data_IF_761673005307
#
_entry.id   IF_761673005307
#
_cell.length_a   1.000
_cell.length_b   1.000
_cell.length_c   1.000
_cell.angle_alpha   90.00
_cell.angle_beta   90.00
_cell.angle_gamma   90.00
#
_symmetry.space_group_name_H-M   'P 1'
#
loop_
_entity.id
_entity.type
_entity.pdbx_description
1 polymer ?
#
# COMPACT_ATOMS: atom_id res chain seq x y z
N UNK A 1 32.77 13.47 0.99
CA UNK A 1 32.46 14.88 1.33
C UNK A 1 32.76 15.11 2.69
N UNK A 2 34.42 15.08 3.29
CA UNK A 2 35.11 16.56 3.20
C UNK A 2 33.96 17.69 4.13
N UNK A 3 34.65 17.94 5.07
CA UNK A 3 34.36 19.29 6.18
C UNK A 3 35.01 18.60 7.44
N UNK A 4 36.43 18.93 7.44
CA UNK A 4 37.35 19.81 7.98
C UNK A 4 36.45 20.72 8.75
N UNK A 5 37.04 21.12 9.98
CA UNK A 5 37.51 22.55 10.32
C UNK A 5 37.97 22.59 11.97
N UNK A 6 39.51 22.98 11.14
CA UNK A 6 40.54 23.56 12.37
C UNK A 6 39.70 24.54 13.21
N UNK A 7 40.35 24.53 14.72
CA UNK A 7 40.64 25.62 14.67
C UNK A 7 40.78 25.74 16.86
N UNK A 8 42.13 26.35 17.18
CA UNK A 8 42.07 25.96 18.21
C UNK A 8 42.36 27.73 18.81
N UNK A 9 42.00 28.54 19.80
CA UNK A 9 41.93 29.80 19.91
C UNK A 9 42.51 30.19 21.33
N UNK A 10 44.11 30.53 21.09
CA UNK A 10 44.57 30.75 22.38
C UNK A 10 45.08 32.30 22.27
N UNK A 11 45.44 32.59 23.74
CA UNK A 11 45.89 33.65 24.13
C UNK A 11 45.35 34.91 24.91
N UNK A 12 45.78 36.01 25.51
CA UNK A 12 46.86 35.68 26.25
C UNK A 12 46.84 37.16 27.68
N UNK A 13 47.15 36.82 28.91
CA UNK A 13 47.42 37.90 29.55
C UNK A 13 48.25 39.31 29.02
N UNK A 14 47.92 39.94 29.50
CA UNK A 14 48.37 41.52 29.35
C UNK A 14 48.97 41.79 30.86
N UNK A 15 50.76 41.99 30.23
CA UNK A 15 52.00 42.74 31.19
C UNK A 15 51.48 43.84 31.37
N UNK A 16 52.17 44.35 32.65
CA UNK A 16 53.05 45.90 32.96
C UNK A 16 52.11 47.03 32.74
N UNK A 17 52.75 48.79 33.31
CA UNK A 17 53.70 48.65 34.14
C UNK A 17 53.98 49.54 34.88
N UNK A 18 55.06 49.60 36.29
CA UNK A 18 55.05 50.60 37.24
C UNK A 18 54.44 51.57 36.92
N UNK A 19 55.08 52.82 37.70
CA UNK A 19 55.33 54.38 37.79
C UNK A 19 56.31 54.78 39.23
N UNK A 20 57.04 55.33 38.75
CA UNK A 20 58.42 56.05 39.46
C UNK A 20 58.34 57.55 39.93
N UNK A 21 58.61 58.17 40.94
CA UNK A 21 58.19 59.63 41.68
C UNK A 21 58.73 59.44 42.43
N UNK A 22 60.14 59.98 43.46
CA UNK A 22 60.97 60.81 43.23
C UNK A 22 60.77 62.25 43.51
N UNK A 23 62.10 62.63 44.20
CA UNK A 23 62.63 64.03 45.04
C UNK A 23 62.34 64.71 46.33
N UNK A 24 63.41 64.22 46.46
CA UNK A 24 64.23 66.11 46.73
C UNK A 24 64.47 66.77 48.54
N UNK A 25 64.97 66.32 49.46
CA UNK A 25 66.21 67.01 50.47
C UNK A 25 66.18 68.65 49.76
N UNK A 26 66.33 69.81 49.69
CA UNK A 26 68.08 70.24 50.31
C UNK A 26 67.78 70.72 51.62
N UNK A 27 69.19 71.24 52.12
CA UNK A 27 70.13 71.54 52.73
C UNK A 27 69.45 73.13 52.46
N UNK A 28 69.69 74.05 54.15
CA UNK A 28 69.82 75.24 53.79
C UNK A 28 70.00 75.48 54.96
N UNK A 29 71.26 76.14 55.45
CA UNK A 29 72.02 76.81 56.76
C UNK A 29 71.21 78.16 57.04
N UNK A 30 72.03 78.48 58.27
CA UNK A 30 72.84 79.72 58.58
C UNK A 30 71.76 81.29 59.07
N UNK A 31 71.54 80.82 60.56
CA UNK A 31 72.04 81.64 61.66
C UNK A 31 71.72 83.00 61.64
N UNK A 32 71.60 83.97 62.84
CA UNK A 32 71.27 84.28 63.72
C UNK A 32 70.19 85.76 64.42
N UNK A 33 69.95 85.56 65.49
CA UNK A 33 69.53 86.54 66.31
C UNK A 33 68.74 87.64 66.22
N UNK A 34 68.04 87.48 67.33
CA UNK A 34 67.67 88.82 68.54
C UNK A 34 66.22 87.92 69.05
N UNK A 35 66.74 88.11 70.26
CA UNK A 35 66.41 88.61 71.54
C UNK A 35 64.45 88.05 72.36
N UNK A 36 64.41 87.52 73.07
CA UNK A 36 64.06 87.65 74.61
C UNK A 36 63.68 86.69 75.11
N UNK A 37 64.47 86.52 76.44
CA UNK A 37 64.42 85.85 77.60
C UNK A 37 63.55 85.86 77.75
N UNK A 38 62.16 85.43 77.86
CA UNK A 38 61.29 85.46 78.62
C UNK A 38 60.81 83.80 79.66
N UNK A 39 61.45 83.97 81.02
CA UNK A 39 61.76 82.57 81.74
C UNK A 39 60.15 81.92 81.71
N UNK A 40 60.49 80.80 81.42
CA UNK A 40 59.82 79.61 81.45
C UNK A 40 59.09 79.54 82.04
N UNK A 41 57.88 80.25 82.64
CA UNK A 41 57.05 79.69 83.99
C UNK A 41 57.04 78.05 83.63
N UNK A 42 57.84 76.67 84.10
CA UNK A 42 57.62 75.61 84.92
C UNK A 42 56.48 74.81 84.30
N UNK A 43 55.44 75.47 84.72
CA UNK A 43 53.99 75.00 84.12
C UNK A 43 53.74 75.05 82.37
N UNK A 44 54.42 75.86 81.68
CA UNK A 44 53.87 75.75 80.33
C UNK A 44 54.98 74.79 79.36
N UNK A 45 56.36 75.06 79.71
CA UNK A 45 57.09 73.80 79.37
C UNK A 45 56.12 72.48 79.27
N UNK A 46 56.30 72.12 80.78
CA UNK A 46 55.37 70.68 81.22
C UNK A 46 53.94 70.70 80.22
N UNK A 47 53.54 71.86 80.40
CA UNK A 47 52.22 71.78 79.05
C UNK A 47 52.33 71.26 77.36
N UNK A 48 53.36 72.22 77.06
CA UNK A 48 53.72 71.93 75.91
C UNK A 48 54.36 70.71 75.61
N UNK A 49 55.39 70.11 76.97
CA UNK A 49 55.78 68.72 76.47
C UNK A 49 54.41 67.60 77.09
N UNK A 50 53.96 67.91 77.75
CA UNK A 50 52.37 67.02 77.74
C UNK A 50 52.02 67.51 76.79
N UNK A 51 51.57 68.36 75.97
CA UNK A 51 50.47 67.87 74.28
C UNK A 51 51.33 67.23 73.55
N UNK A 52 52.69 67.17 73.28
CA UNK A 52 53.84 66.88 72.57
C UNK A 52 53.89 65.12 72.99
N UNK A 53 53.63 64.77 74.16
CA UNK A 53 53.08 63.08 74.10
C UNK A 53 51.97 63.15 74.28
N UNK A 54 51.09 63.26 74.36
CA UNK A 54 49.40 63.40 74.43
C UNK A 54 49.23 63.11 72.93
N UNK A 55 49.54 64.14 72.21
CA UNK A 55 48.89 64.19 70.62
C UNK A 55 48.98 63.08 69.95
N UNK A 56 50.22 62.20 69.93
CA UNK A 56 50.33 61.14 69.10
C UNK A 56 49.35 59.92 70.46
N UNK A 57 49.41 59.90 71.22
CA UNK A 57 48.72 58.98 71.93
C UNK A 57 47.43 59.02 71.58
N UNK A 58 46.65 60.03 71.76
CA UNK A 58 45.50 60.35 70.90
C UNK A 58 45.00 60.23 69.45
N UNK A 59 46.23 60.59 68.55
CA UNK A 59 46.14 59.79 66.98
C UNK A 59 45.76 58.71 67.23
N UNK A 60 47.34 57.85 68.03
CA UNK A 60 46.95 56.48 68.05
C UNK A 60 45.43 55.97 68.33
N UNK A 61 44.72 56.38 69.37
CA UNK A 61 43.83 55.95 69.66
C UNK A 61 42.44 55.90 68.53
N UNK A 62 42.24 57.26 68.03
CA UNK A 62 41.18 57.20 66.91
C UNK A 62 41.74 56.95 65.39
N UNK A 63 43.22 56.46 65.44
CA UNK A 63 43.51 55.67 64.39
C UNK A 63 43.13 54.07 64.68
N UNK A 64 43.65 53.52 65.56
CA UNK A 64 43.17 52.67 65.96
C UNK A 64 41.46 52.37 65.99
N UNK A 65 40.42 53.00 66.49
CA UNK A 65 39.47 53.30 66.57
C UNK A 65 38.81 52.78 64.78
N UNK A 66 39.29 53.95 64.12
CA UNK A 66 38.79 54.04 62.62
C UNK A 66 39.30 52.79 61.63
N UNK A 67 40.75 51.97 61.97
CA UNK A 67 40.92 50.80 61.66
C UNK A 67 39.64 49.90 62.34
N UNK A 68 39.48 49.75 63.62
CA UNK A 68 38.93 48.79 64.19
C UNK A 68 37.13 48.71 63.13
N UNK A 69 36.82 49.56 63.15
CA UNK A 69 35.91 50.55 62.08
C UNK A 69 35.83 49.99 61.07
N UNK A 70 36.66 49.91 60.32
CA UNK A 70 37.07 49.55 59.10
C UNK A 70 37.44 47.92 59.02
N UNK A 71 37.89 47.51 59.72
CA UNK A 71 37.88 45.88 60.00
C UNK A 71 36.42 45.08 60.03
N UNK A 72 36.01 45.94 61.33
CA UNK A 72 34.08 45.26 61.27
C UNK A 72 33.36 45.15 60.84
N UNK A 73 33.54 46.49 59.65
CA UNK A 73 32.97 46.58 58.05
C UNK A 73 33.52 45.74 56.85
N UNK A 74 34.80 45.64 56.80
CA UNK A 74 35.45 44.14 56.45
C UNK A 74 34.93 43.45 56.49
N UNK A 75 34.89 42.62 57.83
CA UNK A 75 34.28 41.62 58.26
C UNK A 75 32.73 41.42 58.31
N UNK A 76 31.90 42.16 58.09
CA UNK A 76 30.64 42.13 57.59
C UNK A 76 30.53 41.92 56.56
N UNK A 77 31.62 42.31 55.32
CA UNK A 77 31.30 41.95 53.85
C UNK A 77 31.99 40.79 53.41
N UNK A 78 32.81 40.53 54.16
CA UNK A 78 33.15 39.02 54.07
C UNK A 78 32.29 38.02 54.73
N UNK A 79 32.05 37.79 55.42
CA UNK A 79 30.04 37.43 56.18
C UNK A 79 29.33 37.21 54.63
N UNK A 80 28.65 38.41 54.71
CA UNK A 80 28.04 38.57 53.15
C UNK A 80 28.82 37.56 51.91
N UNK A 81 29.30 38.01 52.09
CA UNK A 81 30.09 37.45 50.57
C UNK A 81 30.38 35.92 50.49
N UNK A 82 30.86 35.48 51.93
CA UNK A 82 30.64 33.93 52.31
C UNK A 82 29.56 33.43 52.12
N UNK A 83 28.43 34.30 52.48
CA UNK A 83 27.15 33.54 52.63
C UNK A 83 26.53 33.35 50.91
N UNK A 84 26.85 34.68 50.15
CA UNK A 84 26.49 34.30 48.63
C UNK A 84 27.22 33.76 47.75
N UNK A 85 28.66 33.36 47.78
CA UNK A 85 29.28 32.04 47.72
C UNK A 85 28.57 30.57 47.63
N UNK A 86 27.93 30.92 49.11
CA UNK A 86 27.60 29.18 49.73
C UNK A 86 26.28 29.12 49.21
N UNK A 87 25.40 30.46 48.45
CA UNK A 87 24.37 30.41 48.29
C UNK A 87 24.65 30.06 46.62
N UNK A 88 25.32 30.42 46.22
CA UNK A 88 25.47 30.44 44.51
C UNK A 88 25.93 28.76 44.05
N UNK A 89 26.98 28.46 44.88
CA UNK A 89 27.30 26.89 45.39
C UNK A 89 26.21 26.24 45.56
N UNK A 90 25.18 26.59 45.98
CA UNK A 90 24.41 25.68 45.93
C UNK A 90 23.14 25.60 45.31
N UNK A 91 22.96 26.80 44.32
CA UNK A 91 22.31 26.57 43.15
C UNK A 91 23.11 25.92 41.91
N UNK A 92 24.50 26.18 42.17
CA UNK A 92 24.80 25.38 40.89
C UNK A 92 24.81 23.86 41.25
N UNK A 93 24.86 23.46 42.30
CA UNK A 93 24.62 22.02 42.84
C UNK A 93 23.60 21.57 42.16
N UNK A 94 22.10 22.41 42.59
CA UNK A 94 20.93 22.16 42.06
C UNK A 94 20.74 21.89 40.61
N UNK A 95 21.29 23.02 39.73
CA UNK A 95 21.40 23.13 38.08
C UNK A 95 21.44 21.79 37.74
N UNK A 96 22.98 21.15 38.21
CA UNK A 96 24.17 20.40 37.55
C UNK A 96 22.96 19.31 38.36
N UNK A 97 22.21 18.86 39.26
CA UNK A 97 21.26 17.90 39.71
C UNK A 97 20.29 17.25 38.40
N UNK A 98 19.52 18.67 38.07
CA UNK A 98 18.55 18.92 37.06
C UNK A 98 18.90 18.75 35.38
N UNK A 99 20.37 19.18 35.36
CA UNK A 99 21.07 18.84 34.20
C UNK A 99 21.09 17.40 34.02
N UNK A 100 21.61 16.43 35.30
CA UNK A 100 21.44 14.95 35.22
C UNK A 100 20.21 14.33 34.85
N UNK A 101 19.61 14.88 35.62
CA UNK A 101 17.87 14.50 35.21
C UNK A 101 17.58 14.47 33.44
N UNK A 102 18.10 15.87 32.92
CA UNK A 102 17.07 16.23 31.90
C UNK A 102 18.14 15.14 30.36
N UNK A 103 19.34 15.14 30.89
CA UNK A 103 20.73 14.30 30.46
C UNK A 103 19.62 12.70 30.35
N UNK A 104 19.54 12.23 31.10
CA UNK A 104 19.24 10.90 31.55
C UNK A 104 17.61 10.87 31.17
N UNK A 105 16.53 11.83 30.77
CA UNK A 105 15.23 11.44 30.38
C UNK A 105 16.00 11.94 28.56
N UNK A 106 16.36 12.32 28.31
CA UNK A 106 16.76 12.66 26.92
C UNK A 106 16.99 10.96 26.45
N UNK A 107 18.39 10.36 27.12
CA UNK A 107 18.53 9.37 26.70
C UNK A 107 17.76 8.32 26.90
N UNK A 108 16.46 8.38 27.45
CA UNK A 108 15.58 7.41 27.49
C UNK A 108 14.61 7.79 26.33
N UNK A 109 14.10 8.55 26.34
CA UNK A 109 13.47 9.36 25.35
C UNK A 109 14.35 8.57 23.42
N UNK A 110 15.49 8.96 23.63
CA UNK A 110 16.83 8.26 22.13
C UNK A 110 16.31 6.84 22.27
N UNK A 111 16.42 6.12 23.29
CA UNK A 111 16.25 4.88 23.53
C UNK A 111 14.91 4.39 22.93
N UNK A 112 13.81 4.87 23.37
CA UNK A 112 12.50 4.99 22.88
C UNK A 112 12.07 5.04 21.19
N UNK A 113 12.67 6.27 20.70
CA UNK A 113 12.51 6.76 19.57
C UNK A 113 13.59 5.38 18.70
N UNK A 114 14.97 5.22 18.88
CA UNK A 114 15.17 3.63 18.45
C UNK A 114 14.54 2.62 18.49
N UNK A 115 13.46 2.24 19.81
CA UNK A 115 12.86 0.96 19.76
C UNK A 115 11.99 1.10 18.39
N UNK A 116 11.45 2.37 18.30
CA UNK A 116 10.33 2.29 17.33
C UNK A 116 10.51 2.79 16.17
N UNK A 117 11.90 3.21 15.80
CA UNK A 117 12.48 3.00 14.83
C UNK A 117 12.36 1.79 14.07
N UNK A 118 13.21 0.56 15.17
CA UNK A 118 13.26 -0.58 14.88
C UNK A 118 12.09 -1.07 14.52
N UNK A 119 10.31 -1.13 15.11
CA UNK A 119 9.50 -1.80 14.65
C UNK A 119 9.47 -0.93 13.72
N UNK A 120 9.04 0.04 13.26
CA UNK A 120 8.66 0.80 12.08
C UNK A 120 9.56 -0.41 10.70
N UNK A 121 10.88 -0.16 10.84
CA UNK A 121 11.57 -0.96 9.94
C UNK A 121 10.94 -2.69 10.17
N UNK A 122 10.71 -3.39 11.06
CA UNK A 122 10.06 -4.82 10.75
C UNK A 122 8.48 -4.12 10.15
N UNK A 123 7.69 -3.34 10.11
CA UNK A 123 6.82 -3.83 10.10
C UNK A 123 6.80 -3.31 8.11
N UNK A 124 7.54 -2.51 7.79
CA UNK A 124 8.09 -2.06 6.34
C UNK A 124 8.46 -3.45 5.80
N UNK A 125 9.47 -4.11 6.54
CA UNK A 125 9.89 -5.50 5.95
C UNK A 125 8.72 -6.27 5.69
N UNK A 126 7.59 -6.59 6.86
CA UNK A 126 6.31 -7.47 6.68
C UNK A 126 5.68 -7.19 5.72
N UNK A 127 5.56 -5.50 5.36
CA UNK A 127 4.67 -5.05 4.32
C UNK A 127 5.43 -5.66 2.95
N UNK A 128 6.41 -5.51 2.72
CA UNK A 128 7.27 -5.84 1.65
C UNK A 128 6.75 -6.61 1.36
N UNK A 129 6.96 -8.25 2.27
CA UNK A 129 6.96 -9.76 2.13
C UNK A 129 5.04 -9.76 1.85
N UNK A 130 4.51 -9.12 2.07
CA UNK A 130 2.95 -9.02 2.00
C UNK A 130 2.59 -8.89 0.21
N UNK A 131 2.90 -7.75 0.05
CA UNK A 131 2.96 -7.79 -1.50
C UNK A 131 3.60 -8.10 -2.13
N UNK A 132 4.62 -8.64 -1.89
CA UNK A 132 5.48 -9.52 -2.64
C UNK A 132 4.30 -11.18 -2.94
N UNK A 133 3.88 -11.32 -1.81
CA UNK A 133 2.85 -12.89 -1.99
C UNK A 133 1.65 -12.37 -2.66
N UNK A 134 1.19 -11.14 -2.14
CA UNK A 134 -0.04 -10.71 -3.21
C UNK A 134 0.20 -10.37 -4.45
N UNK A 135 1.37 -10.09 -4.95
CA UNK A 135 1.78 -10.31 -6.53
C UNK A 135 1.96 -11.29 -7.32
N UNK A 136 2.59 -12.34 -6.27
CA UNK A 136 2.78 -13.72 -6.84
C UNK A 136 1.78 -14.38 -7.15
N UNK A 137 0.71 -14.35 -6.11
CA UNK A 137 -0.82 -14.76 -6.15
C UNK A 137 -1.46 -14.29 -7.37
N UNK A 138 -1.82 -13.13 -7.42
CA UNK A 138 -2.63 -12.51 -8.90
C UNK A 138 -1.66 -12.80 -10.19
N UNK A 139 -0.11 -13.17 -10.10
CA UNK A 139 0.58 -13.13 -11.35
C UNK A 139 0.35 -14.96 -11.49
N UNK A 140 -0.20 -16.18 -10.82
CA UNK A 140 -0.63 -17.07 -10.82
C UNK A 140 -2.11 -16.98 -11.41
N UNK A 141 -2.75 -16.33 -10.65
CA UNK A 141 -3.74 -16.13 -10.95
C UNK A 141 -4.49 -15.84 -12.30
N UNK A 142 -3.58 -14.64 -12.80
CA UNK A 142 -3.39 -14.01 -14.09
C UNK A 142 -3.46 -15.41 -15.02
N UNK A 143 -2.55 -16.71 -14.59
CA UNK A 143 -1.77 -17.32 -15.90
C UNK A 143 -3.11 -18.67 -15.40
N UNK A 144 -3.81 -18.88 -14.50
CA UNK A 144 -4.93 -19.94 -14.29
C UNK A 144 -5.96 -19.27 -15.63
N UNK A 145 -6.59 -17.81 -15.26
CA UNK A 145 -7.41 -17.53 -16.42
C UNK A 145 -6.62 -17.45 -17.99
N UNK A 146 -5.82 -16.88 -17.81
CA UNK A 146 -5.18 -17.55 -19.26
C UNK A 146 -5.33 -19.09 -19.77
N UNK A 147 -5.41 -19.67 -18.71
CA UNK A 147 -5.53 -21.49 -19.41
C UNK A 147 -6.85 -21.82 -19.72
N UNK A 148 -7.59 -21.39 -18.86
CA UNK A 148 -8.90 -21.25 -19.01
C UNK A 148 -9.81 -20.85 -20.23
N UNK A 149 -9.15 -19.55 -20.30
CA UNK A 149 -9.45 -18.56 -21.71
C UNK A 149 -9.34 -19.94 -22.58
N UNK A 150 -8.15 -20.13 -22.78
CA UNK A 150 -7.62 -20.73 -23.86
C UNK A 150 -7.98 -22.30 -24.13
N UNK A 151 -8.90 -23.28 -23.00
CA UNK A 151 -9.41 -24.38 -23.12
C UNK A 151 -11.05 -24.00 -23.29
N UNK A 152 -11.53 -22.71 -23.13
CA UNK A 152 -12.35 -22.22 -23.41
C UNK A 152 -12.87 -22.53 -24.76
N UNK A 153 -11.83 -21.41 -25.56
CA UNK A 153 -11.88 -21.25 -27.26
C UNK A 153 -11.82 -22.78 -27.74
N UNK A 154 -11.01 -23.78 -27.24
CA UNK A 154 -10.78 -24.97 -27.60
C UNK A 154 -11.83 -25.82 -27.45
N UNK A 155 -12.72 -25.53 -26.38
CA UNK A 155 -14.20 -26.01 -26.16
C UNK A 155 -15.01 -25.54 -27.45
N UNK A 156 -15.11 -24.42 -27.71
CA UNK A 156 -16.24 -23.53 -28.77
C UNK A 156 -15.57 -24.44 -30.06
N UNK A 157 -14.47 -24.95 -30.75
CA UNK A 157 -13.89 -24.98 -31.68
C UNK A 157 -14.47 -26.36 -31.80
N UNK A 158 -14.32 -27.62 -31.08
CA UNK A 158 -15.01 -28.70 -31.03
C UNK A 158 -16.34 -28.50 -31.38
N UNK A 159 -16.72 -27.88 -30.43
CA UNK A 159 -18.78 -27.56 -30.28
C UNK A 159 -18.96 -27.17 -31.88
N UNK A 160 -18.37 -26.00 -32.21
CA UNK A 160 -18.37 -26.01 -33.95
C UNK A 160 -18.38 -26.96 -34.69
N UNK A 161 -17.03 -27.59 -34.96
CA UNK A 161 -16.86 -28.96 -35.20
C UNK A 161 -18.23 -30.23 -35.47
N UNK A 162 -18.29 -30.44 -34.41
CA UNK A 162 -19.31 -31.29 -33.51
C UNK A 162 -21.09 -30.96 -34.69
N UNK A 163 -21.13 -29.56 -34.37
CA UNK A 163 -22.46 -29.23 -34.68
C UNK A 163 -22.28 -29.00 -36.43
N UNK A 164 -21.24 -28.72 -36.90
CA UNK A 164 -20.74 -28.67 -38.56
C UNK A 164 -21.17 -30.61 -38.98
N UNK A 165 -21.18 -31.18 -38.43
CA UNK A 165 -20.71 -32.95 -38.43
C UNK A 165 -22.66 -33.14 -38.01
N UNK A 166 -22.91 -33.12 -37.54
CA UNK A 166 -23.72 -33.19 -37.20
C UNK A 166 -25.43 -32.74 -38.14
N UNK A 167 -25.07 -31.27 -38.71
CA UNK A 167 -25.73 -30.57 -40.07
C UNK A 167 -25.49 -31.54 -41.42
N UNK A 168 -24.09 -31.73 -41.26
CA UNK A 168 -23.92 -32.62 -42.47
C UNK A 168 -24.21 -34.01 -42.87
N UNK A 169 -24.32 -34.66 -41.62
CA UNK A 169 -24.67 -36.12 -41.38
C UNK A 169 -26.30 -35.83 -41.37
N UNK A 170 -27.09 -34.65 -40.96
CA UNK A 170 -28.89 -34.34 -40.99
C UNK A 170 -28.67 -34.30 -43.04
N UNK A 171 -28.08 -33.33 -43.53
CA UNK A 171 -28.08 -33.29 -44.92
C UNK A 171 -28.07 -34.35 -46.04
N UNK A 172 -27.30 -35.22 -44.86
CA UNK A 172 -27.29 -36.48 -45.98
C UNK A 172 -27.96 -37.95 -46.33
N UNK A 173 -29.00 -37.89 -44.56
CA UNK A 173 -29.91 -38.59 -44.36
C UNK A 173 -31.03 -37.69 -45.27
N UNK A 174 -31.09 -36.57 -45.21
CA UNK A 174 -32.07 -36.31 -46.49
C UNK A 174 -32.27 -36.38 -47.52
N UNK A 175 -30.82 -36.52 -48.31
CA UNK A 175 -30.72 -36.63 -49.56
C UNK A 175 -30.86 -37.81 -49.77
N UNK A 176 -30.68 -39.07 -49.14
CA UNK A 176 -30.85 -40.21 -48.88
C UNK A 176 -32.32 -40.71 -48.71
N UNK A 177 -33.30 -40.26 -47.97
CA UNK A 177 -34.77 -39.95 -47.71
C UNK A 177 -35.20 -39.33 -49.22
N UNK A 178 -34.22 -38.16 -49.66
CA UNK A 178 -34.85 -38.31 -50.74
C UNK A 178 -34.71 -38.91 -52.59
N UNK A 179 -33.62 -39.67 -52.15
CA UNK A 179 -33.16 -40.85 -53.48
C UNK A 179 -34.05 -41.69 -53.38
N UNK A 180 -34.37 -42.41 -52.17
CA UNK A 180 -35.22 -43.13 -51.90
C UNK A 180 -36.76 -43.18 -52.18
N UNK A 181 -37.13 -41.79 -52.05
CA UNK A 181 -38.58 -41.73 -52.57
C UNK A 181 -38.43 -41.58 -53.98
N UNK A 182 -37.09 -41.01 -54.80
CA UNK A 182 -37.35 -40.83 -56.06
C UNK A 182 -37.18 -42.46 -56.96
N UNK A 183 -36.32 -43.23 -55.82
CA UNK A 183 -36.61 -44.32 -56.47
C UNK A 183 -38.20 -45.37 -56.18
N UNK A 184 -38.96 -44.94 -55.31
CA UNK A 184 -40.18 -45.54 -54.97
C UNK A 184 -40.87 -45.11 -56.21
N UNK A 185 -40.92 -44.06 -56.57
CA UNK A 185 -41.27 -43.00 -57.65
C UNK A 185 -41.87 -43.81 -58.75
N UNK A 186 -40.29 -44.18 -59.07
CA UNK A 186 -39.80 -45.03 -60.32
C UNK A 186 -40.42 -46.40 -60.39
N UNK A 187 -40.28 -47.28 -58.96
CA UNK A 187 -40.97 -48.54 -59.14
C UNK A 187 -42.36 -48.44 -59.18
N UNK A 188 -43.08 -47.24 -58.82
CA UNK A 188 -44.77 -47.25 -58.85
C UNK A 188 -45.03 -46.38 -60.54
N UNK A 189 -44.50 -46.21 -60.98
CA UNK A 189 -44.34 -45.80 -62.51
C UNK A 189 -44.27 -47.06 -63.37
N UNK A 190 -43.09 -47.83 -63.00
CA UNK A 190 -43.50 -49.37 -63.71
C UNK A 190 -44.69 -50.62 -63.31
N UNK A 191 -44.84 -50.14 -62.03
CA UNK A 191 -46.22 -50.54 -61.59
C UNK A 191 -47.61 -50.61 -62.71
N UNK A 192 -47.74 -49.08 -63.17
CA UNK A 192 -48.77 -48.53 -63.39
C UNK A 192 -48.31 -48.75 -64.83
N UNK A 193 -47.28 -48.78 -65.48
CA UNK A 193 -47.12 -49.57 -66.72
C UNK A 193 -47.24 -51.16 -66.85
N UNK A 194 -47.06 -51.84 -66.25
CA UNK A 194 -47.29 -53.24 -65.99
C UNK A 194 -49.33 -53.08 -66.19
N UNK A 195 -49.37 -51.94 -64.91
CA UNK A 195 -50.96 -52.68 -65.06
C UNK A 195 -51.55 -52.19 -66.43
N UNK A 196 -51.32 -51.25 -67.45
CA UNK A 196 -51.60 -51.61 -68.41
C UNK A 196 -51.34 -51.86 -69.43
N UNK A 197 -49.74 -52.76 -69.34
CA UNK A 197 -49.81 -54.35 -70.21
C UNK A 197 -50.85 -55.51 -70.03
N UNK A 198 -50.85 -55.75 -68.56
CA UNK A 198 -51.88 -56.50 -68.18
C UNK A 198 -53.57 -56.36 -68.52
N UNK A 199 -53.94 -55.19 -68.51
CA UNK A 199 -55.18 -54.42 -69.36
C UNK A 199 -55.70 -54.93 -71.20
N UNK A 200 -54.43 -54.04 -71.28
CA UNK A 200 -53.99 -54.68 -73.25
C UNK A 200 -54.30 -56.16 -73.15
N UNK A 201 -53.37 -56.51 -72.53
CA UNK A 201 -53.20 -58.36 -73.33
C UNK A 201 -54.98 -59.34 -73.07
N UNK A 202 -55.49 -58.96 -71.83
CA UNK A 202 -56.76 -59.19 -71.68
C UNK A 202 -57.70 -58.72 -72.47
N UNK A 203 -57.49 -57.43 -73.27
CA UNK A 203 -58.62 -56.88 -73.65
C UNK A 203 -58.07 -57.84 -75.19
N UNK A 204 -56.62 -57.74 -75.43
CA UNK A 204 -56.34 -58.73 -76.89
C UNK A 204 -56.67 -59.71 -76.70
N UNK A 205 -57.16 -60.89 -75.68
CA UNK A 205 -57.38 -62.36 -75.68
C UNK A 205 -59.11 -62.04 -75.92
N UNK A 206 -59.29 -61.11 -75.45
CA UNK A 206 -61.07 -61.23 -75.27
C UNK A 206 -61.38 -60.89 -76.81
N UNK A 207 -60.56 -59.86 -77.21
CA UNK A 207 -61.03 -60.01 -79.76
C UNK A 207 -60.67 -61.02 -79.92
N UNK A 208 -59.86 -61.99 -79.64
CA UNK A 208 -59.33 -63.24 -80.13
C UNK A 208 -60.48 -64.53 -80.05
N UNK A 209 -61.47 -64.08 -78.62
CA UNK A 209 -61.91 -65.32 -78.75
C UNK A 209 -61.39 -66.34 -78.10
N UNK A 210 -60.37 -65.89 -77.39
CA UNK A 210 -59.28 -67.16 -76.30
C UNK A 210 -60.39 -66.90 -74.78
N UNK A 211 -61.37 -68.14 -74.75
CA UNK A 211 -62.17 -68.06 -73.30
C UNK A 211 -60.96 -68.73 -72.25
N UNK A 212 -60.70 -67.60 -71.77
CA UNK A 212 -59.86 -68.04 -70.26
C UNK A 212 -60.29 -68.78 -69.74
N UNK A 213 -59.28 -70.01 -69.45
CA UNK A 213 -58.80 -70.93 -68.68
C UNK A 213 -58.70 -70.77 -67.57
N UNK A 214 -59.76 -71.35 -66.49
CA UNK A 214 -59.84 -71.10 -65.27
C UNK A 214 -59.13 -71.57 -64.09
N UNK A 215 -58.11 -72.18 -65.07
CA UNK A 215 -56.20 -72.21 -64.31
C UNK A 215 -55.50 -71.67 -64.92
N UNK A 216 -55.26 -71.12 -66.15
CA UNK A 216 -54.75 -70.28 -67.65
C UNK A 216 -54.25 -68.92 -67.05
N UNK A 217 -55.15 -68.07 -66.51
CA UNK A 217 -55.10 -66.80 -65.89
C UNK A 217 -53.81 -66.24 -65.00
N UNK A 218 -53.05 -66.92 -65.12
CA UNK A 218 -51.26 -66.60 -64.58
C UNK A 218 -50.21 -65.93 -64.86
N UNK A 219 -50.06 -65.51 -66.00
CA UNK A 219 -50.06 -64.73 -66.83
C UNK A 219 -50.45 -63.59 -66.69
N UNK A 220 -51.47 -62.81 -66.73
CA UNK A 220 -52.31 -61.75 -66.81
C UNK A 220 -52.53 -61.23 -65.57
N UNK A 221 -53.47 -62.08 -64.92
CA UNK A 221 -53.46 -61.88 -63.03
C UNK A 221 -52.24 -61.35 -62.19
N UNK A 222 -50.84 -62.21 -62.53
CA UNK A 222 -50.03 -61.95 -61.97
C UNK A 222 -49.59 -60.60 -62.11
N UNK A 223 -49.92 -60.59 -63.60
CA UNK A 223 -48.96 -59.05 -63.65
C UNK A 223 -49.74 -57.79 -62.96
N UNK A 224 -51.30 -58.30 -63.13
CA UNK A 224 -51.78 -57.40 -62.52
C UNK A 224 -52.01 -57.42 -61.01
N UNK A 225 -51.92 -58.09 -60.22
CA UNK A 225 -50.84 -58.41 -58.71
C UNK A 225 -50.34 -57.89 -58.78
N UNK A 226 -49.12 -57.85 -59.35
CA UNK A 226 -47.65 -57.45 -59.18
C UNK A 226 -47.68 -55.89 -59.16
N UNK A 227 -48.52 -55.13 -60.08
CA UNK A 227 -48.40 -54.39 -60.26
C UNK A 227 -49.18 -53.70 -59.20
N UNK A 228 -50.25 -54.18 -58.65
CA UNK A 228 -50.97 -53.58 -57.56
C UNK A 228 -50.58 -54.02 -56.44
N UNK A 229 -49.59 -54.27 -56.32
CA UNK A 229 -47.99 -54.39 -55.09
C UNK A 229 -47.38 -53.72 -55.52
N UNK A 230 -46.46 -53.22 -56.62
CA UNK A 230 -45.86 -52.33 -56.87
C UNK A 230 -46.34 -50.74 -56.28
N UNK A 231 -47.74 -50.47 -56.72
CA UNK A 231 -48.60 -49.50 -56.44
C UNK A 231 -48.81 -49.26 -55.00
N UNK A 232 -49.14 -49.99 -54.29
CA UNK A 232 -49.24 -50.20 -52.96
C UNK A 232 -47.74 -50.09 -51.80
N UNK A 233 -46.64 -50.42 -52.40
CA UNK A 233 -45.70 -50.39 -52.05
C UNK A 233 -45.25 -48.88 -51.20
N UNK A 234 -45.08 -48.96 -49.43
CA UNK A 234 -45.55 -48.16 -48.82
C UNK A 234 -44.65 -46.62 -48.81
N UNK A 235 -44.47 -46.18 -50.08
CA UNK A 235 -44.18 -45.15 -50.08
C UNK A 235 -45.03 -43.86 -50.49
N UNK A 236 -46.33 -44.97 -50.85
CA UNK A 236 -47.57 -44.27 -51.12
C UNK A 236 -48.82 -43.32 -49.65
N UNK A 237 -48.79 -44.81 -48.83
CA UNK A 237 -49.72 -44.22 -47.87
C UNK A 237 -48.81 -43.18 -46.81
N UNK A 238 -47.37 -43.31 -46.52
CA UNK A 238 -46.56 -42.41 -45.45
C UNK A 238 -47.20 -40.45 -45.77
N UNK A 239 -47.56 -40.41 -46.91
CA UNK A 239 -48.11 -39.26 -46.82
C UNK A 239 -49.39 -38.77 -46.61
N UNK A 240 -50.59 -39.41 -45.86
CA UNK A 240 -51.23 -39.37 -45.58
C UNK A 240 -51.70 -39.26 -44.06
N UNK A 241 -51.07 -40.53 -43.94
CA UNK A 241 -50.80 -40.67 -42.08
C UNK A 241 -50.04 -39.14 -41.41
N UNK A 242 -49.01 -38.55 -41.99
CA UNK A 242 -48.25 -37.46 -41.76
C UNK A 242 -49.33 -36.47 -41.90
N UNK A 243 -50.07 -36.28 -42.67
CA UNK A 243 -51.41 -35.30 -42.75
C UNK A 243 -52.21 -35.59 -41.82
N UNK A 244 -52.57 -36.70 -41.25
CA UNK A 244 -53.73 -36.68 -39.76
C UNK A 244 -52.82 -36.44 -38.63
N UNK A 245 -51.73 -36.58 -38.45
CA UNK A 245 -51.08 -36.30 -37.31
C UNK A 245 -50.47 -34.67 -37.21
N UNK A 246 -50.29 -33.96 -38.21
CA UNK A 246 -50.32 -32.84 -38.26
C UNK A 246 -51.56 -32.11 -38.37
N UNK A 247 -52.90 -32.87 -38.36
CA UNK A 247 -53.89 -31.79 -38.25
C UNK A 247 -54.49 -32.48 -36.42
N UNK A 248 -54.34 -32.94 -35.87
CA UNK A 248 -54.25 -33.45 -34.38
C UNK A 248 -53.07 -32.29 -33.67
N UNK A 249 -51.91 -31.99 -34.35
CA UNK A 249 -51.10 -31.40 -33.33
C UNK A 249 -51.39 -29.77 -33.76
N UNK A 250 -51.92 -29.39 -34.63
CA UNK A 250 -52.64 -28.09 -34.83
C UNK A 250 -53.74 -27.85 -33.94
N UNK A 251 -54.01 -28.53 -33.58
CA UNK A 251 -55.42 -27.98 -32.54
C UNK A 251 -55.29 -28.10 -31.53
N UNK A 252 -54.16 -28.03 -30.50
CA UNK A 252 -54.18 -28.27 -29.09
C UNK A 252 -53.35 -27.10 -28.78
N UNK A 253 -53.02 -26.03 -29.03
CA UNK A 253 -52.49 -24.79 -28.35
C UNK A 253 -53.42 -22.87 -28.37
N UNK A 254 -54.22 -23.54 -27.73
CA UNK A 254 -55.14 -22.38 -27.51
C UNK A 254 -55.09 -22.27 -26.04
N UNK A 255 -55.01 -23.07 -24.90
CA UNK A 255 -55.53 -22.88 -23.65
C UNK A 255 -54.73 -22.93 -22.26
N UNK A 256 -53.07 -22.46 -22.86
CA UNK A 256 -52.38 -22.78 -21.46
C UNK A 256 -51.79 -21.16 -21.19
N UNK A 257 -52.06 -20.43 -20.93
CA UNK A 257 -51.62 -18.68 -20.54
C UNK A 257 -52.87 -18.35 -19.32
N UNK A 258 -53.47 -18.95 -18.92
CA UNK A 258 -54.04 -18.67 -17.39
C UNK A 258 -53.50 -19.14 -15.80
N UNK A 259 -52.01 -19.40 -15.76
CA UNK A 259 -51.90 -18.97 -14.62
C UNK A 259 -50.79 -18.19 -13.65
N UNK A 260 -50.60 -17.44 -13.94
CA UNK A 260 -49.89 -16.43 -13.42
C UNK A 260 -50.37 -16.26 -12.25
N UNK A 261 -49.48 -16.64 -10.75
CA UNK A 261 -49.08 -15.94 -9.61
C UNK A 261 -48.04 -16.86 -8.88
#
# INVERSE_FOLDING_TARGET
MQSQNSTPTQSPWPELPGRSAGIATPDGAVDPDRRKRVRPHPAISALILGAIALLPCVFVRRQTGALRKELMVAEAKNTGLRKNVKMALAEIIHVRTEHIQLVKLLEENKRAMEGLKGQMDRMESSRVDVDLRIHGGLKDMGQTLQRLEADGVQRDRTWAEWENTCRNDLKALLRDAQQTRSHLAAVQEVGTSLAHVAAFMHEVEVRQGYVPRNDDGRGIEQMRHLAKKLQEAPGSNFGQELKETEKAASGTNSDTTSRAS
#
